data_IF_474199299628
#
_entry.id   IF_474199299628
#
_cell.length_a   1.000
_cell.length_b   1.000
_cell.length_c   1.000
_cell.angle_alpha   90.00
_cell.angle_beta   90.00
_cell.angle_gamma   90.00
#
_symmetry.space_group_name_H-M   'P 1'
#
loop_
_entity.id
_entity.type
_entity.pdbx_description
1 polymer ?
#
# COMPACT_ATOMS: atom_id res chain seq x y z
N UNK A 1 -64.91 -5.01 -43.80
CA UNK A 1 -64.82 -4.67 -42.57
C UNK A 1 -63.47 -5.04 -42.07
N UNK A 2 -61.97 -4.52 -41.96
CA UNK A 2 -60.87 -4.92 -41.61
C UNK A 2 -60.94 -4.32 -40.06
N UNK A 3 -60.74 -4.93 -38.61
CA UNK A 3 -60.38 -4.63 -37.83
C UNK A 3 -59.14 -4.51 -37.66
N UNK A 4 -57.89 -3.38 -37.81
CA UNK A 4 -56.70 -3.76 -37.48
C UNK A 4 -56.84 -3.37 -36.06
N UNK A 5 -56.05 -4.41 -35.48
CA UNK A 5 -55.53 -4.16 -33.81
C UNK A 5 -54.22 -3.82 -33.62
N UNK A 6 -53.74 -2.81 -32.84
CA UNK A 6 -52.86 -2.20 -32.76
C UNK A 6 -52.35 -2.53 -31.69
N UNK A 7 -51.12 -3.88 -31.83
CA UNK A 7 -50.79 -4.26 -30.49
C UNK A 7 -49.31 -3.54 -30.43
N UNK A 8 -49.91 -2.52 -28.85
CA UNK A 8 -49.44 -1.62 -28.41
C UNK A 8 -47.84 -2.78 -27.35
N UNK A 9 -46.25 -2.48 -27.99
CA UNK A 9 -45.51 -3.13 -27.61
C UNK A 9 -44.55 -1.75 -26.03
N UNK A 10 -45.48 -1.90 -25.31
CA UNK A 10 -44.58 -1.09 -24.26
C UNK A 10 -43.22 -2.14 -23.77
N UNK A 11 -42.28 -1.11 -24.33
CA UNK A 11 -40.87 -1.60 -23.89
C UNK A 11 -40.64 -0.81 -22.24
N UNK A 12 -40.35 -1.68 -21.36
CA UNK A 12 -39.87 -0.97 -20.23
C UNK A 12 -38.43 -1.13 -20.19
N UNK A 13 -38.08 0.13 -20.54
CA UNK A 13 -36.48 0.49 -20.37
C UNK A 13 -36.07 -0.02 -18.77
N UNK A 14 -35.61 -0.92 -18.70
CA UNK A 14 -35.17 -1.15 -17.01
C UNK A 14 -33.46 -0.43 -17.18
N UNK A 15 -33.59 0.86 -16.58
CA UNK A 15 -32.72 1.32 -15.86
C UNK A 15 -31.36 1.13 -15.53
N UNK A 16 -30.36 0.03 -15.50
CA UNK A 16 -29.64 -0.36 -14.49
C UNK A 16 -28.95 0.78 -13.52
N UNK A 17 -28.95 0.72 -12.81
CA UNK A 17 -28.07 2.12 -11.72
C UNK A 17 -27.37 1.46 -11.36
N UNK A 18 -25.73 1.64 -12.28
CA UNK A 18 -24.42 1.60 -11.86
C UNK A 18 -24.03 2.16 -10.44
N UNK A 19 -24.24 1.60 -9.54
CA UNK A 19 -23.51 2.60 -7.80
C UNK A 19 -22.34 2.46 -8.32
N UNK A 20 -21.21 3.41 -8.31
CA UNK A 20 -20.01 3.54 -8.06
C UNK A 20 -18.89 2.13 -7.09
N UNK A 21 -18.80 1.24 -6.79
CA UNK A 21 -18.28 0.82 -5.83
C UNK A 21 -17.26 1.73 -5.54
N UNK A 22 -17.44 2.52 -4.32
CA UNK A 22 -16.88 3.79 -3.62
C UNK A 22 -15.05 2.67 -3.13
N UNK A 23 -14.20 2.75 -3.05
CA UNK A 23 -12.87 1.79 -3.02
C UNK A 23 -13.15 2.06 -1.65
N UNK A 24 -13.34 1.21 -0.64
CA UNK A 24 -13.38 1.30 0.86
C UNK A 24 -11.81 1.07 1.21
N UNK A 25 -11.33 1.90 2.95
CA UNK A 25 -9.79 1.86 2.77
C UNK A 25 -9.58 0.22 3.27
N UNK A 26 -8.25 0.05 2.97
CA UNK A 26 -7.99 -1.11 3.55
C UNK A 26 -7.93 -1.68 4.81
N UNK A 27 -8.74 -2.27 5.24
CA UNK A 27 -8.32 -2.31 7.26
C UNK A 27 -8.14 -3.51 7.70
N UNK A 28 -7.58 -4.09 8.99
CA UNK A 28 -7.36 -5.15 9.43
C UNK A 28 -8.28 -6.27 9.20
N UNK A 29 -7.63 -7.44 8.83
CA UNK A 29 -8.66 -8.21 8.12
C UNK A 29 -8.59 -8.86 6.97
N UNK A 30 -8.48 -7.38 6.00
CA UNK A 30 -8.45 -7.36 4.66
C UNK A 30 -7.11 -8.53 4.00
N UNK A 31 -7.38 -8.85 3.11
CA UNK A 31 -6.57 -9.47 1.62
C UNK A 31 -5.63 -8.39 1.09
N UNK A 32 -4.34 -7.64 1.98
CA UNK A 32 -3.85 -6.50 1.05
C UNK A 32 -3.80 -6.86 -0.39
N UNK A 33 -4.48 -5.66 -1.01
CA UNK A 33 -4.21 -5.65 -2.93
C UNK A 33 -2.93 -5.55 -3.02
N UNK A 34 -2.71 -6.46 -4.12
CA UNK A 34 -1.59 -6.79 -4.86
C UNK A 34 -0.98 -5.81 -5.66
N UNK A 35 0.05 -5.64 -5.90
CA UNK A 35 1.14 -4.21 -6.27
C UNK A 35 2.24 -5.10 -7.17
N UNK A 36 2.79 -4.31 -8.40
CA UNK A 36 4.02 -4.65 -8.83
C UNK A 36 3.99 -3.20 -9.46
N UNK A 37 5.38 -2.43 -8.60
CA UNK A 37 5.95 -1.47 -8.49
C UNK A 37 7.13 -1.28 -9.41
N UNK A 38 7.96 -0.21 -9.89
CA UNK A 38 9.21 0.25 -10.31
C UNK A 38 10.21 0.21 -8.89
N UNK A 39 11.42 -0.18 -8.78
CA UNK A 39 12.36 0.45 -7.94
C UNK A 39 12.27 2.09 -8.16
N UNK A 40 12.45 2.47 -6.82
CA UNK A 40 13.01 3.94 -7.00
C UNK A 40 13.84 4.44 -7.99
N UNK A 41 15.07 3.66 -7.96
CA UNK A 41 16.04 3.45 -8.68
C UNK A 41 16.19 2.91 -9.62
N UNK A 42 15.56 3.36 -10.79
CA UNK A 42 15.38 2.72 -12.10
C UNK A 42 16.47 1.65 -12.85
N UNK A 43 17.29 1.17 -12.39
CA UNK A 43 18.29 0.34 -12.69
C UNK A 43 17.69 -1.15 -11.99
N UNK A 44 17.10 -1.09 -11.01
CA UNK A 44 16.71 -2.20 -10.05
C UNK A 44 15.79 -3.13 -10.90
N UNK A 45 15.69 -4.41 -10.25
CA UNK A 45 13.71 -5.22 -10.58
C UNK A 45 13.32 -4.50 -9.84
N UNK A 46 11.66 -4.53 -10.67
CA UNK A 46 10.46 -4.11 -9.81
C UNK A 46 10.45 -4.90 -8.56
N UNK A 47 9.32 -4.74 -7.61
CA UNK A 47 9.25 -4.83 -6.45
C UNK A 47 7.59 -5.33 -6.78
N UNK A 48 7.15 -6.40 -6.11
CA UNK A 48 6.21 -6.93 -6.19
C UNK A 48 5.95 -7.75 -4.71
N UNK A 49 4.56 -7.65 -4.01
CA UNK A 49 4.14 -7.70 -3.28
C UNK A 49 3.98 -9.40 -3.11
N UNK A 50 3.62 -10.00 -4.49
CA UNK A 50 2.84 -11.20 -4.52
C UNK A 50 4.18 -11.84 -4.42
N UNK A 51 5.55 -11.67 -4.85
CA UNK A 51 6.61 -12.25 -4.31
C UNK A 51 6.99 -12.66 -3.47
N UNK A 52 6.95 -11.96 -2.19
CA UNK A 52 6.87 -11.81 -0.62
C UNK A 52 6.09 -12.76 -0.28
N UNK A 53 4.72 -14.04 -0.94
CA UNK A 53 4.41 -14.35 0.41
C UNK A 53 4.88 -15.78 0.77
N UNK A 54 4.95 -15.66 2.52
CA UNK A 54 5.13 -16.53 3.02
C UNK A 54 6.42 -16.00 4.01
N UNK A 55 6.77 -14.24 3.92
CA UNK A 55 7.13 -13.32 4.60
C UNK A 55 6.30 -12.62 5.18
N UNK A 56 6.64 -12.02 6.79
CA UNK A 56 6.04 -10.89 6.96
C UNK A 56 6.25 -9.56 6.59
N UNK A 57 5.49 -8.60 5.81
CA UNK A 57 5.67 -7.32 5.20
C UNK A 57 5.24 -6.50 5.74
N UNK A 58 5.93 -5.25 5.49
CA UNK A 58 5.88 -4.04 6.48
C UNK A 58 5.70 -2.98 5.24
N UNK A 59 4.51 -2.71 4.97
CA UNK A 59 4.33 -1.87 3.51
C UNK A 59 3.89 -0.27 4.01
N UNK A 60 4.58 0.84 3.87
CA UNK A 60 5.03 2.11 4.19
C UNK A 60 4.70 3.24 3.15
N UNK A 61 4.04 3.88 3.14
CA UNK A 61 3.57 5.07 2.25
C UNK A 61 4.38 6.37 2.85
N UNK A 62 5.31 7.04 1.87
CA UNK A 62 6.03 8.07 2.48
C UNK A 62 5.96 9.09 0.94
N UNK A 63 6.74 10.05 1.35
CA UNK A 63 6.93 11.20 0.63
C UNK A 63 8.14 12.21 1.12
N UNK A 64 9.01 12.43 0.55
CA UNK A 64 10.60 13.38 0.88
C UNK A 64 9.85 14.68 1.84
N UNK A 65 8.88 15.30 1.38
CA UNK A 65 7.96 16.68 1.95
C UNK A 65 7.27 16.36 3.10
N UNK A 66 6.87 14.55 3.69
CA UNK A 66 6.64 14.19 5.01
C UNK A 66 7.40 14.12 6.10
N UNK A 67 7.63 15.12 6.79
CA UNK A 67 8.80 15.24 8.09
C UNK A 67 8.17 14.19 9.11
N UNK A 68 6.98 13.80 9.44
CA UNK A 68 7.03 12.51 10.21
C UNK A 68 7.30 11.23 9.68
N UNK A 69 6.99 11.17 8.30
CA UNK A 69 7.85 9.74 7.72
C UNK A 69 9.15 9.95 7.68
N UNK A 70 9.90 10.74 7.03
CA UNK A 70 11.53 10.88 7.28
C UNK A 70 11.96 10.44 8.68
N UNK A 71 10.60 10.94 9.81
CA UNK A 71 11.35 10.42 11.44
C UNK A 71 11.22 8.89 11.51
N UNK A 72 10.15 8.44 11.02
CA UNK A 72 9.23 6.96 10.90
C UNK A 72 10.72 6.17 10.06
N UNK A 73 11.47 6.28 9.37
CA UNK A 73 12.12 5.89 7.95
C UNK A 73 13.65 5.01 8.48
N UNK A 74 14.20 5.34 9.05
CA UNK A 74 15.64 5.33 9.96
C UNK A 74 15.44 4.40 11.00
N UNK A 75 14.27 4.80 12.39
CA UNK A 75 14.08 3.69 12.96
C UNK A 75 12.98 1.92 12.49
N UNK A 76 12.27 2.39 11.10
CA UNK A 76 11.91 1.40 10.48
C UNK A 76 13.38 0.73 9.98
N UNK A 77 14.52 1.35 9.32
CA UNK A 77 15.70 0.47 8.86
C UNK A 77 16.16 -0.10 9.96
N UNK A 78 16.42 0.25 11.57
CA UNK A 78 17.03 -0.66 12.45
C UNK A 78 15.99 -1.62 12.74
N UNK A 79 14.31 -1.66 12.66
CA UNK A 79 13.83 -2.76 12.80
C UNK A 79 13.99 -3.97 11.88
N UNK A 80 13.88 -3.53 10.40
CA UNK A 80 14.52 -4.24 9.21
C UNK A 80 15.71 -4.96 9.72
N UNK A 81 16.99 -4.44 10.07
CA UNK A 81 18.24 -5.07 9.84
C UNK A 81 18.03 -5.72 10.94
N UNK A 82 17.32 -5.84 12.38
CA UNK A 82 16.80 -6.86 13.42
C UNK A 82 16.08 -8.03 12.56
N UNK A 83 15.49 -7.99 11.70
CA UNK A 83 14.26 -8.97 12.08
C UNK A 83 14.96 -9.93 10.39
N UNK A 84 15.20 -8.76 9.25
CA UNK A 84 15.18 -9.44 8.12
C UNK A 84 15.79 -11.05 7.35
N UNK A 85 16.36 -11.61 8.73
CA UNK A 85 16.57 -13.06 8.56
C UNK A 85 15.80 -13.72 8.90
N UNK A 86 14.49 -13.50 9.50
CA UNK A 86 12.85 -14.15 10.13
C UNK A 86 12.27 -13.37 9.15
N UNK A 87 12.22 -14.06 7.86
CA UNK A 87 11.28 -13.65 6.88
C UNK A 87 10.30 -12.30 7.11
N UNK A 88 10.80 -11.74 7.33
CA UNK A 88 10.70 -10.05 7.46
C UNK A 88 11.16 -9.22 6.30
N UNK A 89 10.41 -8.35 5.75
CA UNK A 89 10.40 -7.55 4.53
C UNK A 89 9.46 -5.68 4.68
N UNK A 90 10.25 -4.87 4.44
CA UNK A 90 9.97 -3.87 4.01
C UNK A 90 9.72 -2.71 2.75
N UNK A 91 8.85 -2.72 2.26
CA UNK A 91 8.62 -2.05 0.97
C UNK A 91 8.14 -0.58 1.84
N UNK A 92 8.72 0.81 1.50
CA UNK A 92 8.61 1.80 1.24
C UNK A 92 8.20 2.20 -0.10
N UNK A 93 6.82 2.54 -0.03
CA UNK A 93 6.19 3.18 -1.42
C UNK A 93 6.41 4.86 -1.46
N UNK A 94 6.99 5.66 -2.05
CA UNK A 94 7.32 6.85 -2.44
C UNK A 94 5.91 7.43 -3.38
N UNK A 95 5.52 8.25 -3.20
CA UNK A 95 4.60 9.44 -3.79
C UNK A 95 4.95 10.57 -4.15
N UNK A 96 5.88 10.43 -4.09
CA UNK A 96 6.88 12.09 -4.79
C UNK A 96 6.61 11.88 -6.27
N UNK A 97 6.14 13.54 -6.18
CA UNK A 97 5.94 13.74 -7.83
C UNK A 97 6.77 15.06 -7.84
N UNK A 98 7.75 15.52 -8.52
CA UNK A 98 8.31 14.37 -9.32
C UNK A 98 9.50 13.52 -8.39
N UNK A 99 9.35 11.97 -8.80
CA UNK A 99 10.37 11.27 -8.04
C UNK A 99 11.48 11.43 -7.63
N UNK A 100 12.24 12.63 -8.66
CA UNK A 100 13.55 13.08 -8.17
C UNK A 100 13.47 13.56 -6.36
N UNK A 101 12.41 13.86 -6.60
CA UNK A 101 12.63 14.34 -4.76
C UNK A 101 12.82 13.39 -3.98
N UNK A 102 12.12 12.03 -4.05
CA UNK A 102 12.42 11.41 -3.19
C UNK A 102 13.70 10.40 -3.74
N UNK A 103 13.81 10.16 -4.72
CA UNK A 103 15.30 9.95 -5.15
C UNK A 103 16.61 10.78 -4.28
N UNK A 104 16.40 11.91 -4.16
CA UNK A 104 17.78 13.35 -3.74
C UNK A 104 17.44 12.85 -2.39
N UNK A 105 16.36 12.76 -1.60
CA UNK A 105 16.55 12.34 0.09
C UNK A 105 17.50 10.89 0.14
N UNK A 106 17.08 9.59 -0.90
CA UNK A 106 17.71 8.86 -0.52
C UNK A 106 18.83 8.38 -0.38
N UNK A 107 20.11 9.59 -1.13
CA UNK A 107 21.16 9.89 -1.46
C UNK A 107 21.78 10.52 0.03
N UNK A 108 21.40 10.86 0.93
CA UNK A 108 21.60 11.13 1.91
C UNK A 108 21.06 10.15 3.00
N UNK A 109 20.32 9.70 3.17
CA UNK A 109 19.84 8.78 3.85
C UNK A 109 19.53 7.35 3.43
N UNK A 110 20.71 6.53 3.28
CA UNK A 110 20.53 5.25 2.52
C UNK A 110 19.56 4.54 3.32
N UNK A 111 18.68 3.44 3.22
CA UNK A 111 18.07 2.49 3.55
C UNK A 111 18.50 0.65 2.93
N UNK A 112 18.13 -0.18 3.68
CA UNK A 112 18.48 -1.11 3.48
C UNK A 112 17.43 -1.99 2.78
N UNK A 113 16.21 -1.95 2.89
CA UNK A 113 14.97 -2.60 2.69
C UNK A 113 14.39 -1.81 0.97
N UNK A 114 13.29 -2.37 0.64
CA UNK A 114 12.73 -2.02 -1.05
C UNK A 114 12.10 -0.63 -0.60
N UNK A 115 12.63 -0.28 -1.87
CA UNK A 115 12.01 1.05 -1.96
C UNK A 115 11.15 1.23 -3.44
N UNK A 116 9.59 1.56 -3.67
CA UNK A 116 9.12 1.25 -4.55
C UNK A 116 8.56 2.48 -4.69
N UNK A 117 7.94 3.04 -5.93
CA UNK A 117 7.75 4.40 -6.86
C UNK A 117 6.09 4.29 -6.82
N UNK A 118 5.25 4.66 -6.40
CA UNK A 118 3.65 4.98 -7.29
C UNK A 118 3.79 6.00 -7.72
N UNK A 119 4.46 6.63 -8.13
CA UNK A 119 4.26 8.23 -8.84
C UNK A 119 2.99 8.39 -9.43
N UNK A 120 2.19 7.21 -10.41
CA UNK A 120 0.46 7.80 -10.82
C UNK A 120 -0.48 7.80 -9.22
N UNK A 121 0.37 7.29 -8.25
CA UNK A 121 -0.52 7.15 -6.76
C UNK A 121 -2.12 5.87 -7.11
N UNK A 122 -1.53 5.21 -7.57
CA UNK A 122 -2.13 4.05 -8.10
C UNK A 122 -2.98 3.35 -6.59
N UNK A 123 -1.17 2.45 -6.25
CA UNK A 123 -1.77 1.89 -5.19
C UNK A 123 -2.14 2.52 -3.75
N UNK A 124 -1.35 3.66 -3.37
CA UNK A 124 -1.84 4.68 -2.33
C UNK A 124 -3.77 4.86 -2.84
N UNK A 125 -4.15 4.63 -4.09
CA UNK A 125 -5.27 4.83 -3.57
C UNK A 125 -5.93 3.61 -3.74
N UNK A 126 -5.37 2.77 -4.12
CA UNK A 126 -6.11 0.87 -4.12
C UNK A 126 -6.13 0.61 -2.34
N UNK A 127 -5.28 1.11 -1.57
CA UNK A 127 -4.93 1.12 -0.24
C UNK A 127 -6.01 2.23 0.51
N UNK A 128 -6.60 3.06 -0.02
CA UNK A 128 -7.32 3.89 0.46
C UNK A 128 -6.25 4.88 1.57
N UNK A 129 -4.98 5.20 1.05
CA UNK A 129 -4.22 5.86 2.28
C UNK A 129 -5.03 7.83 1.89
N UNK A 130 -5.24 8.43 2.95
CA UNK A 130 -5.64 9.50 2.97
C UNK A 130 -4.59 10.37 3.73
N UNK A 131 -3.29 10.23 4.21
CA UNK A 131 -2.95 11.06 4.58
C UNK A 131 -1.50 9.52 5.20
N UNK A 132 -0.24 10.41 4.89
CA UNK A 132 0.83 10.23 5.65
C UNK A 132 1.55 10.14 6.69
N UNK A 133 2.80 9.71 7.44
CA UNK A 133 3.11 8.00 6.58
C UNK A 133 1.66 6.84 7.23
N UNK A 134 1.40 5.97 6.90
CA UNK A 134 0.35 5.34 6.83
C UNK A 134 1.21 4.16 6.20
N UNK A 135 1.06 3.28 7.18
CA UNK A 135 1.53 1.84 7.36
C UNK A 135 0.82 0.44 7.18
N UNK A 136 1.12 -0.72 6.78
CA UNK A 136 0.22 -2.47 6.60
C UNK A 136 0.88 -2.94 6.68
N UNK A 137 0.91 -3.87 8.04
CA UNK A 137 2.10 -5.23 8.90
C UNK A 137 0.70 -5.87 8.09
N UNK A 138 1.27 -7.12 6.67
CA UNK A 138 0.71 -7.75 6.37
C UNK A 138 1.38 -9.15 6.92
N UNK A 139 0.50 -10.34 7.15
CA UNK A 139 0.75 -11.43 7.51
C UNK A 139 1.75 -12.46 6.25
N UNK A 140 1.95 -13.54 6.36
CA UNK A 140 2.50 -14.51 5.64
C UNK A 140 1.68 -14.88 4.43
N UNK A 141 0.28 -15.13 4.49
CA UNK A 141 -0.68 -15.19 3.54
C UNK A 141 -1.33 -14.17 2.97
N UNK A 142 -1.11 -13.01 3.01
CA UNK A 142 -1.27 -11.66 2.63
C UNK A 142 -2.65 -10.94 3.54
N UNK A 143 -2.75 -10.93 4.46
CA UNK A 143 -4.11 -10.63 5.40
C UNK A 143 -3.16 -9.35 6.36
N UNK A 144 -3.79 -8.93 6.28
CA UNK A 144 -3.78 -7.15 6.69
C UNK A 144 -3.77 -7.52 7.94
N UNK A 145 -2.71 -7.17 9.10
CA UNK A 145 -3.18 -7.26 10.58
C UNK A 145 -2.46 -6.62 11.61
N UNK A 146 -2.32 -5.22 10.61
CA UNK A 146 -1.75 -3.95 11.37
C UNK A 146 -2.37 -2.79 10.45
N UNK A 147 -2.94 -1.80 10.37
CA UNK A 147 -3.09 -0.31 9.71
C UNK A 147 -2.74 0.39 11.41
N UNK A 148 -1.11 1.41 10.73
CA UNK A 148 -0.91 2.31 11.43
C UNK A 148 -0.88 3.72 10.53
N UNK A 149 -1.42 4.79 11.29
CA UNK A 149 -1.42 6.19 10.62
C UNK A 149 -0.70 7.03 11.58
N UNK A 150 -0.30 7.87 10.64
CA UNK A 150 0.92 9.03 11.51
C UNK A 150 1.93 8.14 12.30
N UNK A 151 3.26 9.07 12.34
CA UNK A 151 4.17 8.57 13.48
C UNK A 151 4.96 9.22 14.12
N UNK A 152 5.04 8.63 15.78
CA UNK A 152 5.32 9.01 16.51
C UNK A 152 6.44 8.58 17.29
N UNK A 153 7.50 9.18 17.76
CA UNK A 153 8.75 8.02 18.26
C UNK A 153 8.63 6.53 18.83
N UNK A 154 7.65 6.73 20.10
CA UNK A 154 7.45 6.02 20.73
C UNK A 154 6.33 4.91 19.84
N UNK A 155 5.77 4.54 18.74
CA UNK A 155 5.12 3.47 17.65
C UNK A 155 5.87 2.83 17.48
N UNK A 156 6.92 3.03 17.23
CA UNK A 156 7.86 2.12 16.96
C UNK A 156 8.17 0.44 17.79
N UNK A 157 7.56 0.53 18.98
CA UNK A 157 7.23 -0.55 19.64
C UNK A 157 6.61 -1.14 19.79
N UNK A 158 5.23 -0.34 18.94
CA UNK A 158 4.33 -0.84 19.12
C UNK A 158 4.56 -1.64 17.94
N UNK A 159 4.79 -1.09 16.71
CA UNK A 159 4.90 -1.94 15.70
C UNK A 159 6.28 -3.22 15.39
N UNK A 160 7.03 -2.83 16.49
CA UNK A 160 7.76 -3.61 16.79
C UNK A 160 7.48 -4.90 17.31
N UNK A 161 6.39 -4.76 18.17
CA UNK A 161 5.59 -6.41 19.23
C UNK A 161 4.59 -6.67 17.89
N UNK A 162 3.61 -5.72 17.08
CA UNK A 162 3.21 -6.51 16.32
C UNK A 162 4.25 -7.64 15.22
N UNK A 163 4.95 -7.12 14.58
CA UNK A 163 6.65 -7.95 13.74
C UNK A 163 6.35 -8.93 14.65
N UNK A 164 6.81 -8.53 15.86
CA UNK A 164 7.13 -10.06 16.56
C UNK A 164 6.17 -11.06 16.66
N UNK A 165 5.02 -10.70 16.57
CA UNK A 165 3.97 -11.52 16.90
C UNK A 165 3.80 -12.17 15.85
N UNK A 166 4.17 -11.97 14.42
CA UNK A 166 3.87 -12.64 13.33
C UNK A 166 5.18 -13.20 13.31
N UNK A 167 6.09 -13.17 13.26
CA UNK A 167 7.15 -14.13 13.04
C UNK A 167 7.57 -15.38 14.35
N UNK A 168 6.82 -15.46 14.96
CA UNK A 168 6.50 -16.46 15.96
C UNK A 168 5.89 -17.70 15.03
#
# INVERSE_FOLDING_TARGET
MNKFIFLSINSVFALSLVLPLAALAVEEGDTAPLFTLSDIQADKPAISLESLRGKTVYVDFWASWCAPCLRSMPLINELYGKYRDRDFEVIAINVDDPIEDGQDFLLDTPLDYLIAADTDNVVLSEYGVTGMPTSFLIDKDGTVRMVHMGFRTNDIEIIEAAVLDLLE
#
